data_IF_494291228417
#
_entry.id   IF_494291228417
#
_cell.length_a   1.000
_cell.length_b   1.000
_cell.length_c   1.000
_cell.angle_alpha   90.00
_cell.angle_beta   90.00
_cell.angle_gamma   90.00
#
_symmetry.space_group_name_H-M   'P 1'
#
loop_
_entity.id
_entity.type
_entity.pdbx_description
1 polymer ?
#
# COMPACT_ATOMS: atom_id res chain seq x y z
N UNK A 1 -8.20 -0.80 -1.45
CA UNK A 1 -7.06 -1.50 -1.85
C UNK A 1 -5.73 -0.64 -0.92
N UNK A 2 -4.94 -1.44 -0.97
CA UNK A 2 -3.54 -1.58 0.15
C UNK A 2 -2.63 -1.08 -0.86
N UNK A 3 -1.74 -0.04 -0.34
CA UNK A 3 -0.44 0.33 -1.15
C UNK A 3 0.43 0.39 -0.05
N UNK A 4 2.04 -0.42 0.04
CA UNK A 4 2.46 -0.59 0.96
C UNK A 4 3.79 -0.66 0.15
N UNK A 5 4.45 0.45 1.11
CA UNK A 5 5.70 1.03 0.74
C UNK A 5 6.47 0.93 1.94
N UNK A 6 7.61 0.45 1.81
CA UNK A 6 8.94 -0.46 2.40
C UNK A 6 9.31 -1.65 2.09
N UNK A 7 10.69 -1.82 3.36
CA UNK A 7 11.13 -3.61 2.88
C UNK A 7 10.59 -4.23 4.37
N UNK A 8 9.20 -5.14 3.29
CA UNK A 8 8.39 -6.11 4.52
C UNK A 8 8.47 -7.28 4.11
N UNK A 9 8.87 -8.15 5.17
CA UNK A 9 8.47 -10.00 4.36
C UNK A 9 7.04 -9.98 4.14
N UNK A 10 6.54 -9.87 2.53
CA UNK A 10 5.49 -10.50 1.82
C UNK A 10 5.05 -11.22 2.36
N UNK A 11 5.44 -12.49 2.32
CA UNK A 11 4.95 -13.65 2.97
C UNK A 11 4.41 -13.39 4.12
N UNK A 12 4.81 -13.32 5.35
CA UNK A 12 4.47 -12.95 6.25
C UNK A 12 2.80 -11.92 6.79
N UNK A 13 3.19 -10.50 5.60
CA UNK A 13 2.08 -9.69 5.54
C UNK A 13 1.16 -10.69 4.99
N UNK A 14 1.12 -11.18 3.97
CA UNK A 14 -0.31 -11.52 3.33
C UNK A 14 -0.74 -12.91 4.24
N UNK A 15 -0.03 -13.62 5.17
CA UNK A 15 -0.67 -14.22 6.05
C UNK A 15 -1.19 -13.56 6.66
N UNK A 16 -1.01 -12.48 7.11
CA UNK A 16 -1.84 -11.62 8.40
C UNK A 16 -3.27 -10.86 7.59
N UNK A 17 -3.11 -10.38 6.66
CA UNK A 17 -4.27 -9.96 5.71
C UNK A 17 -5.06 -10.97 4.98
N UNK A 18 -5.14 -12.32 4.86
CA UNK A 18 -5.18 -12.89 4.63
C UNK A 18 -6.47 -13.71 5.88
N UNK A 19 -5.75 -13.25 7.21
CA UNK A 19 -7.26 -13.25 8.01
C UNK A 19 -8.11 -12.56 8.18
N UNK A 20 -7.52 -10.87 7.96
CA UNK A 20 -8.42 -9.94 7.87
C UNK A 20 -9.50 -9.45 6.89
N UNK A 21 -9.01 -10.15 5.54
CA UNK A 21 -9.57 -10.57 4.53
C UNK A 21 -10.89 -11.58 4.98
N UNK A 22 -10.86 -12.79 5.51
CA UNK A 22 -11.93 -13.51 6.15
C UNK A 22 -12.71 -12.55 7.01
N UNK A 23 -12.14 -12.29 8.13
CA UNK A 23 -13.25 -11.67 8.75
C UNK A 23 -14.14 -10.24 8.73
N UNK A 24 -13.66 -9.47 7.20
CA UNK A 24 -13.91 -8.90 7.22
C UNK A 24 -14.88 -8.70 5.31
N UNK A 25 -15.28 -10.43 4.91
CA UNK A 25 -15.35 -11.64 4.07
C UNK A 25 -15.26 -10.19 2.94
N UNK A 26 -13.50 -9.77 2.85
CA UNK A 26 -13.98 -8.88 1.25
C UNK A 26 -12.22 -9.08 1.56
N UNK A 27 -11.97 -9.29 -0.12
CA UNK A 27 -10.66 -9.20 -0.81
C UNK A 27 -9.91 -7.83 -1.01
N UNK A 28 -8.86 -7.60 -0.28
CA UNK A 28 -8.16 -6.74 -0.67
C UNK A 28 -6.97 -6.67 -0.97
N UNK A 29 -7.05 -5.78 -2.49
CA UNK A 29 -5.45 -5.60 -3.62
C UNK A 29 -4.52 -4.69 -3.04
N UNK A 30 -3.47 -5.33 -3.37
CA UNK A 30 -1.95 -5.23 -2.49
C UNK A 30 -1.60 -4.85 -3.36
N UNK A 31 -0.73 -3.35 -3.69
CA UNK A 31 0.18 -2.69 -4.66
C UNK A 31 1.21 -3.11 -3.71
N UNK A 32 2.66 -3.66 -3.55
CA UNK A 32 3.94 -3.80 -3.13
C UNK A 32 5.08 -2.76 -3.88
N UNK A 33 5.76 -1.82 -3.13
CA UNK A 33 6.50 -1.49 -3.79
C UNK A 33 7.72 -0.90 -2.64
N UNK A 34 9.03 -0.82 -2.79
CA UNK A 34 10.13 -0.33 -2.03
C UNK A 34 10.14 1.27 -2.02
N UNK A 35 10.90 2.18 -1.26
CA UNK A 35 11.14 3.11 -0.96
C UNK A 35 11.52 3.79 -1.74
N UNK A 36 12.84 3.60 -2.92
CA UNK A 36 13.74 4.46 -4.13
C UNK A 36 12.12 3.92 -5.27
N UNK A 37 11.95 2.80 -5.67
CA UNK A 37 10.71 2.98 -6.78
C UNK A 37 9.52 3.74 -6.14
N UNK A 38 9.01 3.89 -4.94
CA UNK A 38 8.01 4.97 -4.36
C UNK A 38 8.72 6.40 -4.64
N UNK A 39 9.56 7.18 -4.70
CA UNK A 39 10.52 7.87 -4.47
C UNK A 39 10.62 8.65 -5.94
N UNK A 40 11.12 7.28 -7.14
CA UNK A 40 10.94 7.68 -8.22
C UNK A 40 9.83 7.91 -9.17
N UNK A 41 8.26 7.33 -8.52
CA UNK A 41 7.17 7.35 -8.92
C UNK A 41 6.35 8.52 -8.68
N UNK A 42 6.90 9.11 -7.58
CA UNK A 42 6.69 10.54 -7.41
C UNK A 42 7.31 11.39 -8.16
N UNK A 43 8.71 11.64 -8.30
CA UNK A 43 9.75 12.16 -8.91
C UNK A 43 8.87 12.36 -10.34
N UNK A 44 8.73 11.25 -10.83
CA UNK A 44 8.13 10.83 -12.37
C UNK A 44 6.68 11.46 -12.80
N UNK A 45 5.63 11.84 -11.38
CA UNK A 45 4.56 12.20 -11.65
C UNK A 45 3.82 10.87 -11.87
N UNK A 46 3.80 9.51 -11.76
CA UNK A 46 3.43 8.49 -11.91
C UNK A 46 1.71 9.04 -11.54
N UNK A 47 1.03 8.35 -12.61
CA UNK A 47 -0.49 8.69 -12.55
C UNK A 47 -1.29 7.94 -11.42
N UNK A 48 -0.87 7.01 -10.81
CA UNK A 48 -1.28 6.17 -9.92
C UNK A 48 -1.25 6.83 -8.46
N UNK A 49 0.58 6.82 -8.44
CA UNK A 49 0.66 7.53 -7.06
C UNK A 49 0.36 8.94 -6.89
N UNK A 50 0.29 9.63 -7.97
CA UNK A 50 0.10 11.18 -7.96
C UNK A 50 -1.72 11.07 -7.28
N UNK A 51 -2.20 10.22 -8.32
CA UNK A 51 -4.03 9.96 -7.95
C UNK A 51 -4.01 9.58 -6.24
N UNK A 52 -3.37 8.86 -5.71
CA UNK A 52 -3.42 8.39 -4.45
C UNK A 52 -3.04 9.78 -3.38
N UNK A 53 -1.86 10.01 -3.47
CA UNK A 53 -1.44 11.38 -2.69
C UNK A 53 -2.27 12.52 -3.09
N UNK A 54 -2.96 13.00 -4.08
CA UNK A 54 -3.99 13.92 -4.22
C UNK A 54 -4.95 13.69 -3.50
N UNK A 55 -5.61 12.63 -2.90
CA UNK A 55 -6.98 12.77 -2.48
C UNK A 55 -6.83 13.08 -0.65
N UNK A 56 -7.83 13.47 -0.24
CA UNK A 56 -7.72 13.74 1.18
C UNK A 56 -7.29 12.62 2.04
N UNK A 57 -6.18 12.90 3.18
CA UNK A 57 -5.80 11.75 3.88
C UNK A 57 -5.70 11.89 5.00
N UNK A 58 -5.90 10.58 5.89
CA UNK A 58 -5.60 11.20 7.61
C UNK A 58 -4.66 10.34 7.39
N UNK A 59 -3.42 11.10 8.05
CA UNK A 59 -2.49 10.46 8.93
C UNK A 59 -2.73 9.80 10.12
N UNK A 60 -1.64 8.25 10.32
CA UNK A 60 -2.54 8.04 12.00
C UNK A 60 -1.04 7.89 12.50
N UNK A 61 -0.49 8.80 13.44
CA UNK A 61 1.00 8.51 14.03
C UNK A 61 0.80 7.27 15.33
N UNK A 62 1.65 6.48 14.99
CA UNK A 62 1.36 4.91 15.92
C UNK A 62 2.88 5.52 16.99
#
# INVERSE_FOLDING_TARGET
DLLIVGSHNIILLQKKLNKLQKEINREINIVNMNEKEFKRKIKNKDPFIIGILKNKHIKIDL
#
